data_IF_548112592098
#
_entry.id   IF_548112592098
#
_cell.length_a   1.000
_cell.length_b   1.000
_cell.length_c   1.000
_cell.angle_alpha   90.00
_cell.angle_beta   90.00
_cell.angle_gamma   90.00
#
_symmetry.space_group_name_H-M   'P 1'
#
loop_
_entity.id
_entity.type
_entity.pdbx_description
1 polymer ?
#
# COMPACT_ATOMS: atom_id res chain seq x y z
N UNK A 1 7.51 21.41 20.30
CA UNK A 1 8.07 20.32 19.92
C UNK A 1 8.05 18.95 20.59
N UNK A 2 7.31 17.73 20.08
CA UNK A 2 7.13 16.76 20.67
C UNK A 2 7.01 15.46 20.03
N UNK A 3 7.94 15.60 19.35
CA UNK A 3 7.93 14.16 18.06
C UNK A 3 9.06 13.21 18.12
N UNK A 4 9.48 13.03 18.60
CA UNK A 4 10.66 12.16 18.74
C UNK A 4 10.38 10.81 19.79
N UNK A 5 9.74 10.90 21.14
CA UNK A 5 9.36 9.74 22.40
C UNK A 5 8.70 9.01 21.50
N UNK A 6 7.87 9.78 20.75
CA UNK A 6 6.68 8.74 19.97
C UNK A 6 7.33 7.45 19.45
N UNK A 7 8.16 7.66 18.62
CA UNK A 7 8.73 6.68 17.38
C UNK A 7 9.37 5.53 18.64
N UNK A 8 10.51 5.82 19.45
CA UNK A 8 11.07 4.94 20.15
C UNK A 8 10.11 3.98 20.95
N UNK A 9 9.17 4.45 21.81
CA UNK A 9 7.90 3.60 22.39
C UNK A 9 7.38 2.98 21.13
N UNK A 10 7.02 3.01 20.47
CA UNK A 10 6.48 2.32 19.15
C UNK A 10 7.29 1.16 19.34
N UNK A 11 8.44 1.11 19.22
CA UNK A 11 9.44 -0.17 18.77
C UNK A 11 9.15 -0.74 19.94
N UNK A 12 9.36 -0.74 21.42
CA UNK A 12 9.24 -1.45 22.48
C UNK A 12 7.88 -1.84 22.10
N UNK A 13 7.06 -1.63 22.12
CA UNK A 13 5.50 -1.81 21.98
C UNK A 13 5.39 -2.92 21.36
N UNK A 14 5.78 -2.79 19.64
CA UNK A 14 5.76 -3.81 18.90
C UNK A 14 7.03 -5.00 19.70
N UNK A 15 7.65 -5.12 20.22
CA UNK A 15 8.63 -5.70 20.56
C UNK A 15 7.71 -7.03 22.00
N UNK A 16 7.04 -6.30 22.81
CA UNK A 16 6.52 -6.91 23.84
C UNK A 16 5.53 -7.54 23.51
N UNK A 17 4.51 -6.75 22.56
CA UNK A 17 3.01 -7.58 21.75
C UNK A 17 4.12 -8.84 20.60
N UNK A 18 4.84 -8.76 19.87
CA UNK A 18 5.57 -9.83 19.24
C UNK A 18 6.09 -11.25 20.24
N UNK A 19 6.23 -10.94 21.44
CA UNK A 19 6.49 -11.74 22.56
C UNK A 19 5.79 -12.12 23.25
N UNK A 20 4.16 -11.84 22.88
CA UNK A 20 3.20 -12.59 23.08
C UNK A 20 2.66 -13.15 21.52
N UNK A 21 2.23 -12.45 21.02
CA UNK A 21 2.05 -13.06 19.17
C UNK A 21 3.28 -13.06 18.20
N UNK A 22 4.14 -14.66 18.18
CA UNK A 22 5.38 -14.41 17.61
C UNK A 22 5.16 -14.15 15.91
N UNK A 23 3.38 -15.03 15.97
CA UNK A 23 3.32 -15.07 14.16
C UNK A 23 2.92 -14.01 13.32
N UNK A 24 3.14 -12.55 13.93
CA UNK A 24 2.23 -11.36 13.34
C UNK A 24 3.79 -10.22 13.46
N UNK A 25 3.29 -9.97 12.03
CA UNK A 25 4.23 -8.82 11.56
C UNK A 25 4.08 -7.74 12.52
N UNK A 26 5.52 -7.07 12.22
CA UNK A 26 5.48 -6.02 13.06
C UNK A 26 4.93 -4.69 12.25
N UNK A 27 4.30 -5.10 10.79
CA UNK A 27 3.59 -3.63 10.14
C UNK A 27 1.80 -3.98 10.49
N UNK A 28 1.69 -5.06 10.78
CA UNK A 28 0.57 -5.21 11.46
C UNK A 28 0.00 -4.81 12.17
N UNK A 29 0.95 -5.48 14.08
CA UNK A 29 1.36 -4.62 15.06
C UNK A 29 1.38 -3.71 15.80
N UNK A 30 1.59 -3.08 14.47
CA UNK A 30 1.54 -1.12 14.39
C UNK A 30 0.20 -0.83 14.20
N UNK A 31 -0.40 -1.58 13.16
CA UNK A 31 -2.11 -0.63 12.51
C UNK A 31 -2.82 -1.68 13.40
N UNK A 32 -2.59 -2.37 14.24
CA UNK A 32 -3.91 -2.79 15.35
C UNK A 32 -3.10 -2.11 16.74
N UNK A 33 -2.05 -1.38 17.07
CA UNK A 33 -1.67 -0.08 17.82
C UNK A 33 -2.44 1.25 17.80
N UNK A 34 -1.95 1.28 16.67
CA UNK A 34 -2.69 2.64 16.63
C UNK A 34 -4.16 3.05 16.52
N UNK A 35 -4.68 1.21 16.26
CA UNK A 35 -6.71 1.82 16.56
C UNK A 35 -6.68 1.79 17.97
N UNK A 36 -6.03 1.31 19.25
CA UNK A 36 -6.17 1.49 20.52
C UNK A 36 -5.05 2.19 21.41
N UNK A 37 -4.79 3.50 20.69
CA UNK A 37 -4.13 4.03 21.52
C UNK A 37 -2.71 3.93 21.24
N UNK A 38 -2.28 3.15 21.18
CA UNK A 38 -0.86 2.64 21.50
C UNK A 38 -1.25 1.76 22.75
N UNK A 39 -1.85 0.82 22.77
CA UNK A 39 -2.14 0.40 24.32
C UNK A 39 -1.36 -1.19 24.01
N UNK A 40 -0.32 -1.43 24.62
CA UNK A 40 0.27 -2.98 24.53
C UNK A 40 -1.17 -4.46 25.11
N UNK A 41 -1.92 -3.89 26.18
CA UNK A 41 -3.14 -5.17 26.56
C UNK A 41 -3.88 -5.78 25.47
N UNK A 42 -4.58 -4.01 25.26
CA UNK A 42 -5.76 -4.16 24.29
C UNK A 42 -5.03 -4.65 23.20
N UNK A 43 -3.92 -4.44 22.23
CA UNK A 43 -3.63 -4.85 21.09
C UNK A 43 -3.57 -6.76 21.22
N UNK A 44 -2.81 -6.95 21.93
CA UNK A 44 -2.29 -7.93 22.61
C UNK A 44 -4.14 -8.98 22.16
N UNK A 45 -4.81 -8.54 23.22
CA UNK A 45 -5.96 -8.84 23.37
C UNK A 45 -6.82 -9.07 22.04
N UNK A 46 -6.58 -8.27 20.93
CA UNK A 46 -7.27 -8.47 19.82
C UNK A 46 -6.71 -9.49 19.02
N UNK A 47 -5.38 -9.64 19.25
CA UNK A 47 -4.27 -11.02 18.49
C UNK A 47 -4.93 -11.81 19.15
N UNK A 48 -4.87 -12.31 20.10
CA UNK A 48 -5.64 -13.40 21.09
C UNK A 48 -7.09 -13.91 20.55
N UNK A 49 -8.28 -12.59 20.70
CA UNK A 49 -9.59 -12.58 19.98
C UNK A 49 -9.97 -12.97 18.59
N UNK A 50 -8.75 -13.01 17.81
CA UNK A 50 -8.89 -13.09 16.56
C UNK A 50 -9.87 -11.41 15.95
N UNK A 51 -10.02 -10.95 16.54
CA UNK A 51 -10.59 -9.57 15.89
C UNK A 51 -9.05 -8.34 15.40
N UNK A 52 -8.11 -8.47 15.59
CA UNK A 52 -6.99 -7.57 15.12
C UNK A 52 -7.00 -8.28 13.71
N UNK A 53 -7.78 -9.61 12.68
CA UNK A 53 -7.90 -9.47 11.62
C UNK A 53 -8.92 -8.49 11.05
N UNK A 54 -9.74 -8.41 11.55
CA UNK A 54 -10.92 -7.50 10.86
C UNK A 54 -10.79 -6.22 10.88
N UNK A 55 -10.12 -5.79 12.03
CA UNK A 55 -9.18 -4.28 11.65
C UNK A 55 -8.22 -4.62 10.70
N UNK A 56 -7.20 -5.41 10.75
CA UNK A 56 -6.37 -5.37 9.43
C UNK A 56 -6.98 -5.08 8.11
N UNK A 57 -8.23 -6.20 8.51
CA UNK A 57 -8.66 -6.21 6.88
C UNK A 57 -9.39 -4.81 6.24
N UNK A 58 -9.98 -4.33 7.50
CA UNK A 58 -10.68 -3.07 6.78
C UNK A 58 -9.32 -2.00 6.82
N UNK A 59 -8.37 -1.56 7.40
CA UNK A 59 -7.20 -0.90 7.41
C UNK A 59 -7.12 -1.41 5.49
N UNK A 60 -6.55 -2.75 5.67
CA UNK A 60 -6.17 -2.85 3.72
C UNK A 60 -7.07 -2.62 3.11
N UNK A 61 -8.53 -2.25 3.03
CA UNK A 61 -9.25 -1.94 2.16
C UNK A 61 -9.16 -0.56 1.77
N UNK A 62 -8.61 0.37 2.79
CA UNK A 62 -8.24 1.55 2.49
C UNK A 62 -7.20 2.17 1.67
N UNK A 63 -6.26 1.20 1.81
CA UNK A 63 -4.97 0.72 0.40
C UNK A 63 -5.38 1.11 -0.95
N UNK A 64 -6.68 1.44 -1.63
CA UNK A 64 -6.84 0.72 -3.20
C UNK A 64 -6.66 2.43 -3.64
N UNK A 65 -4.98 2.77 -3.80
CA UNK A 65 -4.90 3.56 -4.53
C UNK A 65 -5.93 3.99 -5.57
N UNK A 66 -6.27 5.41 -5.39
CA UNK A 66 -6.96 5.94 -6.69
C UNK A 66 -5.77 6.04 -7.53
N UNK A 67 -6.23 5.27 -8.88
CA UNK A 67 -4.90 5.52 -9.94
C UNK A 67 -5.44 7.06 -10.34
N UNK A 68 -4.31 8.12 -10.34
CA UNK A 68 -4.27 9.29 -10.76
C UNK A 68 -4.43 9.58 -12.19
N UNK A 69 -5.70 8.92 -12.83
CA UNK A 69 -6.35 9.28 -14.01
C UNK A 69 -6.75 10.80 -13.80
N UNK A 70 -5.66 11.64 -14.34
CA UNK A 70 -5.68 12.63 -14.41
C UNK A 70 -4.77 14.09 -14.21
N UNK A 71 -3.67 13.76 -15.28
CA UNK A 71 -3.39 15.16 -15.76
C UNK A 71 -3.91 14.69 -17.07
N UNK A 72 -4.84 15.23 -17.31
CA UNK A 72 -5.39 16.55 -18.18
C UNK A 72 -4.24 17.13 -19.58
N UNK A 73 -5.37 16.64 -20.64
CA UNK A 73 -5.15 17.89 -21.83
C UNK A 73 -4.15 18.70 -21.99
N UNK A 74 -3.27 18.58 -22.69
CA UNK A 74 -2.56 19.83 -23.60
C UNK A 74 -2.50 19.55 -25.26
N UNK A 75 -3.72 19.65 -25.70
CA UNK A 75 -3.34 19.51 -27.22
C UNK A 75 -2.35 20.21 -27.34
N UNK A 76 -1.72 19.19 -28.44
CA UNK A 76 -0.86 19.53 -29.25
C UNK A 76 -0.92 18.40 -30.58
N UNK A 77 -2.33 18.45 -31.40
CA UNK A 77 -2.14 19.03 -32.72
C UNK A 77 -0.73 18.53 -33.50
N UNK A 78 -0.85 18.44 -34.98
CA UNK A 78 -0.30 17.74 -36.06
C UNK A 78 0.44 16.54 -35.94
N UNK A 79 -0.21 15.51 -36.33
CA UNK A 79 0.00 14.72 -38.38
C UNK A 79 0.85 13.92 -38.07
N UNK A 80 -0.01 12.75 -38.05
CA UNK A 80 0.09 11.69 -39.45
C UNK A 80 1.30 11.30 -38.92
N UNK A 81 1.70 9.82 -38.31
CA UNK A 81 2.25 8.83 -38.36
C UNK A 81 2.06 8.54 -40.04
N UNK A 82 4.26 8.35 -40.65
CA UNK A 82 4.07 7.52 -41.18
C UNK A 82 5.87 7.02 -41.52
N UNK A 83 6.43 6.62 -40.73
CA UNK A 83 8.01 5.97 -40.41
C UNK A 83 8.19 5.07 -41.64
N UNK A 84 9.26 5.21 -42.59
CA UNK A 84 9.77 4.18 -43.20
C UNK A 84 9.41 2.73 -42.70
N UNK A 85 8.99 1.48 -43.71
CA UNK A 85 9.57 0.29 -43.73
C UNK A 85 8.61 -0.48 -44.49
N UNK A 86 8.16 -1.53 -45.56
CA UNK A 86 9.50 -2.56 -45.74
C UNK A 86 9.23 -3.14 -46.97
N UNK A 87 10.04 -3.26 -47.82
CA UNK A 87 10.00 -3.43 -49.09
C UNK A 87 9.12 -4.82 -48.98
N UNK A 88 7.83 -5.50 -49.78
CA UNK A 88 7.76 -6.59 -50.22
C UNK A 88 6.97 -6.17 -51.63
N UNK A 89 8.24 -7.04 -52.94
CA UNK A 89 7.28 -7.51 -54.00
C UNK A 89 5.90 -8.25 -54.01
N UNK A 90 5.51 -8.12 -55.07
CA UNK A 90 4.89 -8.67 -55.28
C UNK A 90 4.30 -7.71 -56.87
N UNK A 91 4.11 -8.91 -57.98
CA UNK A 91 4.29 -8.59 -59.53
C UNK A 91 2.79 -7.74 -60.31
N UNK A 92 3.46 -7.28 -61.61
CA UNK A 92 2.37 -6.79 -62.51
C UNK A 92 1.60 -7.94 -62.96
N UNK A 93 0.44 -7.37 -63.30
CA UNK A 93 -0.51 -8.05 -63.98
C UNK A 93 -1.14 -7.02 -65.01
N UNK A 94 -0.96 -7.54 -66.41
CA UNK A 94 -1.44 -6.92 -67.37
C UNK A 94 -1.07 -7.03 -68.77
#
# INVERSE_FOLDING_TARGET
>A
MAELNTHVNIKEKIYAVRSVVPNKSNNEIVLVLQQFDFNVDKAVQAFVDGSAIQVLKEWNMTGKKKNNKRKRSKSKQHQGNKDAKDKVERPESG
#
